data_IF_735775196491
#
_entry.id   IF_735775196491
#
_cell.length_a   1.000
_cell.length_b   1.000
_cell.length_c   1.000
_cell.angle_alpha   90.00
_cell.angle_beta   90.00
_cell.angle_gamma   90.00
#
_symmetry.space_group_name_H-M   'P 1'
#
loop_
_entity.id
_entity.type
_entity.pdbx_description
1 polymer ?
#
# COMPACT_ATOMS: atom_id res chain seq x y z
N UNK A 1 -35.86 -17.21 9.38
CA UNK A 1 -34.63 -18.19 9.09
C UNK A 1 -32.98 -16.92 9.56
N UNK A 2 -32.34 -17.64 10.56
CA UNK A 2 -31.30 -17.07 11.48
C UNK A 2 -30.32 -17.08 10.65
N UNK A 3 -29.62 -15.98 10.54
CA UNK A 3 -28.24 -15.26 10.27
C UNK A 3 -27.15 -15.89 10.79
N UNK A 4 -26.52 -16.82 10.61
CA UNK A 4 -25.27 -17.51 10.90
C UNK A 4 -24.26 -16.73 10.96
N UNK A 5 -23.78 -16.27 12.05
CA UNK A 5 -22.73 -15.14 12.64
C UNK A 5 -21.73 -15.64 12.37
N UNK A 6 -21.28 -16.19 11.01
CA UNK A 6 -19.69 -17.24 10.82
C UNK A 6 -18.50 -15.51 11.13
N UNK A 7 -17.66 -16.13 12.73
CA UNK A 7 -17.10 -15.68 13.24
C UNK A 7 -15.52 -15.54 11.76
N UNK A 8 -15.32 -14.54 11.39
CA UNK A 8 -13.72 -14.95 10.63
C UNK A 8 -12.87 -15.03 11.35
N UNK A 9 -12.70 -16.94 11.49
CA UNK A 9 -11.43 -17.16 11.26
C UNK A 9 -10.36 -16.12 9.99
N UNK A 10 -9.96 -15.58 10.48
CA UNK A 10 -8.54 -15.23 9.31
C UNK A 10 -7.75 -14.82 10.25
N UNK A 11 -6.18 -16.12 10.16
CA UNK A 11 -5.08 -16.10 10.92
C UNK A 11 -4.45 -15.82 9.77
N UNK A 12 -3.78 -14.97 9.90
CA UNK A 12 -2.41 -14.24 9.30
C UNK A 12 -1.72 -14.16 10.47
N UNK A 13 -0.53 -15.38 10.13
CA UNK A 13 0.38 -16.11 10.91
C UNK A 13 1.43 -15.21 11.50
N UNK A 14 1.08 -13.94 12.65
CA UNK A 14 2.22 -13.25 13.65
C UNK A 14 2.18 -13.58 15.05
N UNK A 15 2.86 -14.40 15.14
CA UNK A 15 3.32 -15.32 16.59
C UNK A 15 2.22 -16.03 17.36
N UNK A 16 2.99 -17.35 17.70
CA UNK A 16 2.34 -18.89 18.13
C UNK A 16 1.81 -18.29 19.04
N UNK A 17 0.40 -18.15 19.32
CA UNK A 17 -0.30 -18.49 20.29
C UNK A 17 0.14 -17.67 22.02
N UNK A 18 0.70 -16.73 21.99
CA UNK A 18 0.49 -15.78 23.22
C UNK A 18 -0.03 -14.22 22.97
N UNK A 19 -1.53 -14.41 23.90
CA UNK A 19 -2.12 -13.12 23.93
C UNK A 19 -1.19 -11.84 24.00
N UNK A 20 -1.41 -10.40 23.88
CA UNK A 20 -0.44 -9.54 24.16
C UNK A 20 -0.17 -9.17 25.50
N UNK A 21 -1.11 -9.34 26.01
CA UNK A 21 -1.37 -9.48 27.94
C UNK A 21 -0.11 -10.22 28.65
N UNK A 22 -0.04 -11.42 27.92
CA UNK A 22 1.05 -11.96 28.37
C UNK A 22 2.59 -12.07 27.95
N UNK A 23 2.26 -11.15 26.35
CA UNK A 23 3.94 -10.52 26.09
C UNK A 23 3.75 -9.43 27.00
N UNK A 24 2.99 -8.31 27.58
CA UNK A 24 3.18 -7.05 28.18
C UNK A 24 3.86 -7.37 29.39
N UNK A 25 3.07 -8.72 30.17
CA UNK A 25 3.89 -9.24 31.69
C UNK A 25 5.12 -9.44 31.54
N UNK A 26 5.77 -10.04 30.11
CA UNK A 26 7.10 -10.80 30.18
C UNK A 26 8.09 -9.63 29.30
N UNK A 27 7.30 -8.79 29.34
CA UNK A 27 8.38 -6.83 28.76
C UNK A 27 8.23 -6.33 30.43
N UNK A 28 7.59 -6.77 31.79
CA UNK A 28 7.99 -5.98 33.02
C UNK A 28 6.89 -4.61 33.13
N UNK A 29 5.54 -5.05 32.37
CA UNK A 29 4.79 -3.85 32.22
C UNK A 29 4.13 -3.69 34.07
N UNK A 30 3.30 -2.60 33.72
CA UNK A 30 2.96 -2.58 34.94
C UNK A 30 1.39 -3.57 34.96
N UNK A 31 0.77 -3.64 36.27
CA UNK A 31 -0.63 -4.14 36.44
C UNK A 31 -2.05 -3.03 34.96
N UNK A 32 -1.96 -2.24 35.32
CA UNK A 32 -2.54 -1.17 34.42
C UNK A 32 -2.51 -1.44 33.23
N UNK A 33 -1.30 -1.75 32.77
CA UNK A 33 -0.80 -2.02 31.22
C UNK A 33 -1.73 -3.35 30.78
N UNK A 34 -1.97 -4.14 31.46
CA UNK A 34 -1.57 -5.75 31.08
C UNK A 34 -3.14 -5.98 31.21
N UNK A 35 -3.92 -5.01 32.27
CA UNK A 35 -5.57 -4.86 32.37
C UNK A 35 -5.55 -4.16 30.94
N UNK A 36 -5.46 -3.37 30.89
CA UNK A 36 -5.75 -2.58 29.99
C UNK A 36 -5.67 -3.22 28.34
N UNK A 37 -4.61 -3.61 28.48
CA UNK A 37 -4.28 -4.84 26.82
C UNK A 37 -5.44 -5.78 26.98
N UNK A 38 -5.69 -6.24 27.92
CA UNK A 38 -6.65 -7.47 28.06
C UNK A 38 -7.89 -6.95 27.58
N UNK A 39 -8.56 -5.74 28.26
CA UNK A 39 -9.83 -5.70 28.18
C UNK A 39 -9.97 -5.14 26.35
N UNK A 40 -8.60 -4.97 25.72
CA UNK A 40 -8.26 -3.87 24.35
C UNK A 40 -8.31 -5.74 23.59
N UNK A 41 -7.99 -6.46 24.08
CA UNK A 41 -8.39 -7.75 23.45
C UNK A 41 -9.98 -8.79 23.08
N UNK A 42 -10.62 -8.32 24.50
CA UNK A 42 -11.57 -8.65 24.52
C UNK A 42 -13.10 -8.56 24.13
N UNK A 43 -12.19 -6.84 24.32
CA UNK A 43 -13.49 -5.29 24.02
C UNK A 43 -13.07 -4.40 23.13
N UNK A 44 -12.46 -4.57 21.79
CA UNK A 44 -12.17 -3.92 21.30
C UNK A 44 -12.61 -2.55 21.04
N UNK A 45 -12.61 -1.20 21.78
CA UNK A 45 -12.96 -0.03 21.39
C UNK A 45 -12.33 0.99 20.98
N UNK A 46 -12.77 2.23 20.07
CA UNK A 46 -11.98 3.04 20.24
C UNK A 46 -11.54 3.67 21.45
N UNK A 47 -12.37 4.14 22.39
CA UNK A 47 -11.96 4.73 23.71
C UNK A 47 -10.88 3.47 24.79
N UNK A 48 -11.32 2.31 24.20
CA UNK A 48 -10.36 1.09 24.87
C UNK A 48 -8.83 1.66 24.34
N UNK A 49 -8.87 1.41 22.81
CA UNK A 49 -7.70 1.74 22.97
C UNK A 49 -7.05 2.99 22.41
N UNK A 50 -7.66 4.44 22.80
CA UNK A 50 -6.67 5.17 22.98
C UNK A 50 -6.29 5.31 24.36
N UNK A 51 -7.09 4.51 25.56
CA UNK A 51 -6.66 4.48 27.20
C UNK A 51 -5.53 3.31 26.87
N UNK A 52 -5.66 2.31 26.33
CA UNK A 52 -4.40 1.54 26.19
C UNK A 52 -2.97 2.13 25.88
N UNK A 53 -3.21 2.92 24.80
CA UNK A 53 -2.14 3.79 24.15
C UNK A 53 -1.18 4.82 25.39
N UNK A 54 -2.02 5.72 25.77
CA UNK A 54 -2.12 6.63 26.87
C UNK A 54 -1.49 5.81 27.99
N UNK A 55 -1.97 4.65 28.36
CA UNK A 55 -1.71 3.86 29.77
C UNK A 55 0.08 3.32 29.36
N UNK A 56 0.33 2.65 28.18
CA UNK A 56 1.72 2.22 27.69
C UNK A 56 2.41 3.31 27.89
N UNK A 57 2.20 4.46 27.16
CA UNK A 57 3.21 5.70 27.22
C UNK A 57 3.02 6.05 28.51
N UNK A 58 2.42 6.19 29.48
CA UNK A 58 3.04 6.69 31.10
C UNK A 58 3.31 5.68 31.73
N UNK A 59 3.14 4.25 31.54
CA UNK A 59 3.87 3.19 32.04
C UNK A 59 5.65 3.51 32.27
N UNK A 60 6.15 3.43 33.51
CA UNK A 60 7.53 3.88 33.78
C UNK A 60 8.08 2.48 33.90
N UNK A 61 7.27 1.36 34.01
CA UNK A 61 8.45 0.50 34.20
C UNK A 61 9.24 -0.17 32.47
N UNK A 62 8.33 0.40 31.66
CA UNK A 62 8.79 0.05 30.28
C UNK A 62 9.69 0.72 29.94
N UNK A 63 10.44 0.64 29.02
CA UNK A 63 11.42 1.08 28.54
C UNK A 63 10.71 1.55 26.99
N UNK A 64 11.44 2.46 26.42
CA UNK A 64 10.95 3.43 25.40
C UNK A 64 10.51 2.26 24.38
N UNK A 65 11.77 1.53 24.18
CA UNK A 65 11.61 0.41 22.82
C UNK A 65 9.98 -0.22 23.24
N UNK A 66 10.41 -1.01 24.30
CA UNK A 66 8.86 -1.94 24.72
C UNK A 66 7.37 -1.18 24.65
N UNK A 67 7.53 -0.23 25.19
CA UNK A 67 6.44 0.70 24.44
C UNK A 67 6.06 0.97 23.23
N UNK A 68 7.26 0.64 22.19
CA UNK A 68 6.63 1.29 20.87
C UNK A 68 6.73 -0.21 20.22
N UNK A 69 7.15 -0.95 20.90
CA UNK A 69 6.65 -2.44 20.48
C UNK A 69 5.22 -2.82 20.99
N UNK A 70 4.94 -2.99 22.17
CA UNK A 70 3.41 -2.86 22.44
C UNK A 70 2.53 -2.27 21.58
N UNK A 71 2.56 -0.92 21.40
CA UNK A 71 1.66 -0.31 20.66
C UNK A 71 1.78 -0.42 19.35
N UNK A 72 2.77 -1.13 18.54
CA UNK A 72 2.61 -1.72 17.32
C UNK A 72 2.25 -2.85 16.91
N UNK A 73 1.98 -4.04 18.52
CA UNK A 73 1.33 -4.85 17.96
C UNK A 73 -0.27 -4.87 18.67
N UNK A 74 -0.72 -3.94 19.52
CA UNK A 74 -2.17 -3.54 19.84
C UNK A 74 -2.34 -2.59 18.65
N UNK A 75 -1.85 -1.65 17.93
CA UNK A 75 -2.41 -1.07 16.38
C UNK A 75 -3.10 -2.73 15.75
N UNK A 76 -2.18 -3.67 15.31
CA UNK A 76 -2.24 -4.97 14.40
C UNK A 76 -3.68 -5.66 15.18
N UNK A 77 -3.42 -5.52 16.35
CA UNK A 77 -4.62 -6.55 17.27
C UNK A 77 -5.67 -5.28 17.09
N UNK A 78 -6.29 -4.28 17.14
CA UNK A 78 -6.65 -2.85 16.91
C UNK A 78 -7.26 -2.97 15.32
N UNK A 79 -6.37 -3.34 14.23
CA UNK A 79 -6.92 -3.30 13.12
C UNK A 79 -7.87 -4.32 13.01
N UNK A 80 -8.03 -5.54 13.27
CA UNK A 80 -9.65 -6.41 13.51
C UNK A 80 -10.87 -5.55 13.14
N UNK A 81 -11.12 -4.33 14.09
CA UNK A 81 -12.00 -3.85 14.18
C UNK A 81 -12.67 -3.18 13.13
N UNK A 82 -11.70 -2.78 12.26
CA UNK A 82 -12.14 -1.85 11.13
C UNK A 82 -12.64 -2.38 9.95
N UNK A 83 -13.36 -2.39 9.31
CA UNK A 83 -13.78 -2.91 8.08
C UNK A 83 -14.46 -1.88 6.90
N UNK A 84 -14.91 -2.10 5.55
CA UNK A 84 -15.30 -1.42 4.18
C UNK A 84 -17.22 -0.63 5.18
N UNK A 85 -17.57 -1.59 5.99
CA UNK A 85 -18.96 -1.07 6.56
C UNK A 85 -18.85 -0.59 7.79
N UNK A 86 -17.79 0.02 8.64
CA UNK A 86 -18.04 0.61 9.97
C UNK A 86 -17.27 1.97 9.20
N UNK A 87 -17.40 2.41 8.46
CA UNK A 87 -16.63 3.73 8.17
C UNK A 87 -17.42 4.76 8.84
N UNK A 88 -16.90 5.78 10.07
CA UNK A 88 -17.45 6.89 10.59
C UNK A 88 -17.66 8.01 9.76
N UNK A 89 -18.70 8.70 9.82
CA UNK A 89 -19.27 9.82 9.16
C UNK A 89 -18.58 11.28 9.97
N UNK A 90 -17.80 11.19 11.52
CA UNK A 90 -17.46 12.51 12.08
C UNK A 90 -16.12 12.81 11.56
N UNK A 91 -15.42 13.93 11.11
CA UNK A 91 -14.31 14.17 10.38
C UNK A 91 -13.01 13.94 12.06
N UNK A 92 -13.40 13.91 13.04
CA UNK A 92 -12.11 13.62 13.64
C UNK A 92 -12.01 12.30 13.97
N UNK A 93 -12.86 11.52 13.98
CA UNK A 93 -13.11 10.02 13.77
C UNK A 93 -12.56 9.17 12.59
N UNK A 94 -12.87 10.08 11.28
CA UNK A 94 -12.21 9.89 9.82
C UNK A 94 -10.83 10.14 9.98
N UNK A 95 -10.37 11.12 10.47
CA UNK A 95 -9.00 11.31 10.59
C UNK A 95 -8.27 10.29 11.43
N UNK A 96 -8.52 10.37 12.80
CA UNK A 96 -7.63 9.35 13.82
C UNK A 96 -7.85 7.59 13.13
N UNK A 97 -9.18 7.60 12.36
CA UNK A 97 -8.51 6.19 11.50
C UNK A 97 -7.93 5.91 10.93
N UNK A 98 -8.06 6.69 9.55
CA UNK A 98 -6.89 7.12 8.84
C UNK A 98 -5.79 7.03 9.51
N UNK A 99 -5.08 7.39 10.55
CA UNK A 99 -3.81 7.37 10.91
C UNK A 99 -3.66 6.53 11.36
N UNK A 100 -4.22 5.74 12.11
CA UNK A 100 -3.65 4.43 13.02
C UNK A 100 -3.68 3.35 11.78
N UNK A 101 -4.72 3.26 10.42
CA UNK A 101 -4.51 2.53 9.24
C UNK A 101 -3.45 2.36 8.60
N UNK A 102 -2.86 3.79 8.58
CA UNK A 102 -1.38 4.36 7.69
C UNK A 102 -0.74 3.68 8.34
N UNK A 103 -0.49 2.99 9.49
CA UNK A 103 0.79 2.36 10.74
C UNK A 103 0.62 0.76 10.34
N UNK A 104 -0.41 0.32 9.46
CA UNK A 104 -0.17 -0.80 9.83
C UNK A 104 -0.14 -2.21 8.77
N UNK A 105 -0.67 -1.85 7.45
CA UNK A 105 -0.22 -3.20 6.23
C UNK A 105 -0.84 -2.72 5.25
N UNK A 106 -0.85 -3.44 4.14
CA UNK A 106 -1.60 -2.68 3.14
C UNK A 106 -2.98 -2.83 2.82
N UNK A 107 -3.95 -3.71 3.59
CA UNK A 107 -5.17 -4.29 3.42
C UNK A 107 -5.47 -2.79 4.77
N UNK A 108 -4.65 -2.03 5.31
CA UNK A 108 -5.04 -1.14 6.25
C UNK A 108 -5.04 0.12 5.82
N UNK A 109 -3.93 0.14 4.67
CA UNK A 109 -4.29 0.86 3.07
C UNK A 109 -5.50 1.32 2.54
N UNK A 110 -5.91 0.20 2.50
CA UNK A 110 -7.65 0.35 1.40
C UNK A 110 -8.79 0.76 2.77
N UNK A 111 -8.41 0.37 4.10
CA UNK A 111 -9.13 1.02 4.46
C UNK A 111 -8.82 2.35 5.11
N UNK A 112 -7.95 2.83 5.37
CA UNK A 112 -7.26 4.03 5.42
C UNK A 112 -7.53 4.68 3.99
N UNK A 113 -7.87 4.60 3.04
CA UNK A 113 -7.80 5.48 1.58
C UNK A 113 -9.59 5.42 1.91
N UNK A 114 -10.70 4.50 2.34
CA UNK A 114 -11.81 5.01 2.01
C UNK A 114 -12.37 6.50 2.94
N UNK A 115 -11.77 6.16 4.22
CA UNK A 115 -11.49 7.22 5.19
C UNK A 115 -11.34 8.35 4.51
N UNK A 116 -10.04 8.74 3.84
CA UNK A 116 -9.22 9.67 3.48
C UNK A 116 -10.22 9.94 2.24
N UNK A 117 -10.61 9.80 1.47
CA UNK A 117 -11.86 9.45 0.36
C UNK A 117 -12.85 10.40 0.95
N UNK A 118 -13.49 9.67 2.10
CA UNK A 118 -14.79 10.81 2.66
C UNK A 118 -14.27 12.02 3.18
N UNK A 119 -13.38 11.71 4.16
CA UNK A 119 -12.91 13.15 3.77
C UNK A 119 -12.37 14.43 3.04
N UNK A 120 -11.96 13.80 1.84
CA UNK A 120 -11.81 14.60 0.60
C UNK A 120 -13.01 15.01 -0.16
N UNK A 121 -14.23 13.95 -0.19
CA UNK A 121 -15.19 14.32 -1.11
C UNK A 121 -15.95 15.18 -0.48
N UNK A 122 -16.09 15.14 1.23
CA UNK A 122 -16.70 15.79 1.79
C UNK A 122 -15.87 17.85 2.11
N UNK A 123 -14.72 17.48 1.94
CA UNK A 123 -14.19 18.84 2.08
C UNK A 123 -13.79 18.69 3.47
N UNK A 124 -13.90 17.82 4.45
CA UNK A 124 -14.14 18.26 6.00
C UNK A 124 -12.43 18.61 6.06
N UNK A 125 -11.47 18.78 5.94
CA UNK A 125 -10.10 19.39 5.93
C UNK A 125 -10.05 21.06 5.81
N UNK A 126 -11.01 21.12 5.38
CA UNK A 126 -11.26 23.46 4.85
C UNK A 126 -11.53 23.18 6.59
N UNK A 127 -10.67 24.53 6.99
CA UNK A 127 -10.37 25.19 7.78
C UNK A 127 -9.32 24.61 8.98
N UNK A 128 -9.31 23.41 8.97
CA UNK A 128 -7.83 23.18 9.12
C UNK A 128 -6.58 23.20 8.41
N UNK A 129 -6.44 22.94 7.13
CA UNK A 129 -6.01 23.30 6.31
C UNK A 129 -6.02 23.76 4.51
N UNK A 130 -5.61 24.23 3.82
CA UNK A 130 -5.78 25.09 3.01
C UNK A 130 -5.93 23.95 1.61
N UNK A 131 -5.67 23.40 1.38
CA UNK A 131 -6.02 22.13 0.70
C UNK A 131 -5.34 20.56 0.82
N UNK A 132 -5.95 19.20 0.15
CA UNK A 132 -5.98 18.16 0.72
C UNK A 132 -4.36 17.80 0.76
N UNK A 133 -3.73 17.98 -0.15
CA UNK A 133 -2.17 17.87 -0.19
C UNK A 133 -1.65 18.22 1.26
N UNK A 134 -1.94 19.13 1.27
CA UNK A 134 -1.13 19.81 2.61
C UNK A 134 -1.93 19.20 3.86
N UNK A 135 -3.14 18.86 3.85
CA UNK A 135 -3.88 17.93 5.30
C UNK A 135 -3.00 16.41 5.17
N UNK A 136 -2.73 15.78 3.88
CA UNK A 136 -2.24 14.78 3.75
C UNK A 136 -0.64 14.77 4.52
N UNK A 137 0.15 15.42 4.22
CA UNK A 137 1.38 15.81 4.25
C UNK A 137 1.90 16.36 6.06
N UNK A 138 0.83 16.85 6.40
CA UNK A 138 0.96 16.96 8.17
C UNK A 138 0.76 16.24 8.75
N UNK A 139 -0.67 15.45 8.04
CA UNK A 139 -1.05 14.40 9.17
C UNK A 139 -1.28 12.38 9.11
N UNK A 140 -0.42 12.35 7.63
CA UNK A 140 -0.08 11.09 7.87
C UNK A 140 0.89 10.98 7.42
N UNK A 141 1.69 9.57 8.41
CA UNK A 141 3.01 9.13 8.36
C UNK A 141 3.19 8.33 6.98
N UNK A 142 2.58 8.17 5.87
CA UNK A 142 2.74 7.37 5.01
C UNK A 142 3.33 8.51 3.56
N UNK A 143 3.74 7.61 2.90
CA UNK A 143 4.24 9.02 1.15
C UNK A 143 2.51 9.66 0.64
N UNK A 144 2.40 10.99 0.61
CA UNK A 144 1.84 11.34 -0.40
C UNK A 144 1.63 9.96 -1.23
N UNK A 145 1.95 10.06 -1.82
CA UNK A 145 1.81 9.29 -3.75
C UNK A 145 1.33 7.77 -3.11
N UNK A 146 1.75 7.82 -2.33
CA UNK A 146 0.93 5.94 -1.77
C UNK A 146 -0.12 5.88 -1.52
N UNK A 147 -0.66 7.49 -0.21
CA UNK A 147 -1.99 7.58 -0.15
C UNK A 147 -3.06 7.55 -1.75
N UNK A 148 -2.43 8.84 -2.58
CA UNK A 148 -3.38 9.01 -3.73
C UNK A 148 -3.68 7.74 -4.54
N UNK A 149 -2.89 6.97 -4.61
CA UNK A 149 -3.12 5.46 -5.14
C UNK A 149 -3.40 4.66 -4.63
N UNK A 150 -3.43 4.68 -3.06
CA UNK A 150 -4.34 4.10 -2.76
C UNK A 150 -6.10 4.53 -2.62
N UNK A 151 -6.22 5.63 -2.54
CA UNK A 151 -8.02 6.96 -2.99
C UNK A 151 -8.00 6.38 -4.53
N UNK A 152 -7.10 6.30 -5.42
CA UNK A 152 -7.37 5.96 -6.84
C UNK A 152 -8.49 4.63 -6.95
N UNK A 153 -7.54 3.67 -6.68
CA UNK A 153 -7.94 2.18 -6.40
C UNK A 153 -9.41 1.94 -5.77
N UNK A 154 -9.65 2.78 -4.69
CA UNK A 154 -11.07 2.77 -4.24
C UNK A 154 -12.04 3.58 -4.88
N UNK A 155 -11.88 4.94 -5.57
CA UNK A 155 -12.73 5.29 -6.41
C UNK A 155 -13.02 4.74 -7.89
N UNK A 156 -11.62 4.02 -8.01
CA UNK A 156 -11.73 3.19 -9.33
C UNK A 156 -12.60 2.23 -9.31
N UNK A 157 -12.04 0.87 -8.69
CA UNK A 157 -12.86 -0.42 -8.40
C UNK A 157 -13.93 -0.18 -7.22
N UNK A 158 -14.12 0.51 -6.62
CA UNK A 158 -15.29 1.15 -5.71
C UNK A 158 -14.85 -0.52 -4.20
N UNK A 159 -15.24 -0.07 -3.21
CA UNK A 159 -15.03 -0.44 -2.25
C UNK A 159 -15.61 -2.28 -2.06
N UNK A 160 -16.94 -2.04 -2.42
CA UNK A 160 -17.55 -3.77 -2.30
C UNK A 160 -16.47 -4.83 -3.31
N UNK A 161 -16.47 -4.19 -4.21
CA UNK A 161 -15.41 -5.36 -4.95
C UNK A 161 -13.95 -5.15 -4.76
N UNK A 162 -13.81 -4.71 -3.90
CA UNK A 162 -12.41 -5.05 -3.14
C UNK A 162 -12.41 -5.84 -2.29
N UNK A 163 -13.83 -5.35 -1.33
CA UNK A 163 -13.70 -6.21 -0.36
C UNK A 163 -14.10 -7.56 -0.49
N UNK A 164 -14.54 -7.76 -1.43
CA UNK A 164 -14.21 -9.76 -1.63
C UNK A 164 -13.29 -9.98 -2.16
N UNK A 165 -11.77 -9.51 -2.02
CA UNK A 165 -10.70 -9.71 -2.84
C UNK A 165 -9.63 -9.27 -1.73
N UNK A 166 -9.91 -9.94 0.01
CA UNK A 166 -9.23 -9.84 0.90
C UNK A 166 -7.46 -9.99 0.96
N UNK A 167 -7.52 -11.35 0.18
CA UNK A 167 -6.09 -11.78 0.29
C UNK A 167 -5.38 -11.27 -1.38
N UNK A 168 -5.62 -10.27 -1.92
CA UNK A 168 -5.11 -9.90 -3.11
C UNK A 168 -4.19 -8.86 -2.83
N UNK A 169 -2.75 -8.62 -2.93
CA UNK A 169 -1.84 -7.25 -3.25
C UNK A 169 -2.32 -6.48 -4.17
N UNK A 170 -3.20 -5.62 -3.55
CA UNK A 170 -3.95 -3.99 -4.11
C UNK A 170 -2.86 -3.32 -4.81
N UNK A 171 -1.66 -3.27 -4.10
CA UNK A 171 -1.01 -2.25 -4.93
C UNK A 171 -0.11 -2.83 -6.13
N UNK A 172 -0.54 -4.29 -6.67
CA UNK A 172 -0.59 -4.40 -7.93
C UNK A 172 -1.80 -4.15 -9.06
N UNK A 173 -2.34 -2.85 -8.11
CA UNK A 173 -3.80 -2.32 -9.30
C UNK A 173 -3.15 -1.18 -9.75
N UNK A 174 -1.93 -0.60 -8.87
CA UNK A 174 -1.37 0.84 -9.34
C UNK A 174 -1.30 1.07 -10.60
N UNK A 175 -0.20 0.40 -11.34
CA UNK A 175 0.07 0.11 -12.59
C UNK A 175 -1.26 0.27 -13.76
N UNK A 176 -2.09 0.00 -13.79
CA UNK A 176 -3.10 0.24 -14.54
C UNK A 176 -3.73 1.30 -14.07
N UNK A 177 -3.81 2.44 -13.25
CA UNK A 177 -4.47 3.73 -12.52
C UNK A 177 -4.44 4.55 -14.08
N UNK A 178 -3.09 4.71 -14.64
CA UNK A 178 -3.27 5.92 -15.20
C UNK A 178 -4.26 5.43 -16.61
N UNK A 179 -4.22 4.15 -16.85
CA UNK A 179 -5.20 3.41 -18.15
C UNK A 179 -6.18 3.99 -18.00
N UNK A 180 -6.84 3.19 -16.96
CA UNK A 180 -8.33 3.12 -16.46
C UNK A 180 -8.94 5.03 -16.42
N UNK A 181 -8.15 5.68 -15.88
CA UNK A 181 -7.71 7.27 -15.63
C UNK A 181 -8.52 7.97 -16.96
N UNK A 182 -7.73 7.97 -18.59
CA UNK A 182 -7.34 8.26 -19.11
C UNK A 182 -8.38 7.70 -20.48
N UNK A 183 -8.99 6.42 -20.21
CA UNK A 183 -9.96 5.93 -21.29
C UNK A 183 -11.33 6.21 -20.99
N UNK A 184 -11.89 7.17 -21.47
CA UNK A 184 -13.12 7.51 -22.12
C UNK A 184 -13.86 6.09 -22.54
N UNK A 185 -14.25 5.20 -21.99
CA UNK A 185 -14.77 3.81 -22.54
C UNK A 185 -16.32 4.07 -22.10
N UNK A 186 -17.00 3.45 -22.77
CA UNK A 186 -18.77 3.08 -22.52
C UNK A 186 -18.15 2.32 -20.90
N UNK A 187 -19.42 2.30 -20.64
CA UNK A 187 -19.56 1.86 -19.05
C UNK A 187 -19.47 0.44 -18.99
N UNK A 188 -19.76 -0.51 -19.84
CA UNK A 188 -19.67 -1.87 -20.12
C UNK A 188 -18.65 -2.33 -20.18
N UNK A 189 -17.62 -1.61 -21.55
CA UNK A 189 -15.95 -1.62 -21.65
C UNK A 189 -15.69 -1.37 -20.20
N UNK A 190 -15.65 -0.32 -19.38
CA UNK A 190 -15.04 -0.15 -18.27
C UNK A 190 -15.33 -1.17 -16.90
N UNK A 191 -16.44 -1.82 -16.95
CA UNK A 191 -16.51 -2.95 -16.12
C UNK A 191 -16.09 -4.27 -16.22
N UNK A 192 -15.79 -4.54 -17.69
CA UNK A 192 -15.04 -5.52 -17.92
C UNK A 192 -13.59 -5.62 -17.83
N UNK A 193 -12.93 -4.52 -18.30
CA UNK A 193 -11.41 -4.17 -18.25
C UNK A 193 -10.80 -4.09 -16.79
N UNK A 194 -11.87 -3.52 -15.80
CA UNK A 194 -12.08 -3.53 -14.20
C UNK A 194 -11.84 -5.36 -13.35
N UNK A 195 -13.07 -5.78 -14.01
CA UNK A 195 -12.79 -7.20 -13.89
C UNK A 195 -11.31 -7.95 -14.12
N UNK A 196 -11.09 -7.98 -15.35
CA UNK A 196 -9.85 -8.01 -15.83
C UNK A 196 -8.46 -7.94 -15.10
N UNK A 197 -8.48 -6.66 -14.75
CA UNK A 197 -7.46 -6.11 -13.91
C UNK A 197 -6.95 -6.57 -12.57
N UNK A 198 -8.74 -6.92 -11.78
CA UNK A 198 -8.58 -7.27 -10.71
C UNK A 198 -8.31 -8.94 -10.65
N UNK A 199 -8.57 -9.46 -11.73
CA UNK A 199 -8.29 -11.11 -11.54
C UNK A 199 -6.43 -11.27 -12.36
N UNK A 200 -6.18 -10.54 -13.32
CA UNK A 200 -4.73 -10.25 -13.00
C UNK A 200 -3.66 -9.96 -11.87
N UNK A 201 -4.13 -9.46 -11.01
CA UNK A 201 -3.73 -8.31 -9.40
C UNK A 201 -3.75 -9.72 -8.76
N UNK A 202 -4.38 -10.90 -9.02
CA UNK A 202 -4.69 -12.17 -8.19
C UNK A 202 -3.63 -13.04 -8.85
N UNK A 203 -3.41 -13.25 -9.96
CA UNK A 203 -2.61 -14.49 -10.72
C UNK A 203 -1.42 -13.81 -11.23
N UNK A 204 -1.06 -12.59 -11.50
CA UNK A 204 0.00 -12.49 -12.03
C UNK A 204 1.39 -12.20 -11.15
N UNK A 205 2.69 -12.41 -11.34
CA UNK A 205 3.26 -11.57 -10.85
C UNK A 205 3.20 -9.84 -10.92
N UNK A 206 3.87 -8.90 -10.19
CA UNK A 206 4.11 -7.78 -10.13
C UNK A 206 4.80 -7.56 -11.66
N UNK A 207 5.82 -8.12 -11.59
CA UNK A 207 7.00 -7.90 -12.82
C UNK A 207 6.17 -8.00 -14.35
N UNK A 208 5.10 -9.12 -14.15
CA UNK A 208 4.34 -9.31 -15.54
C UNK A 208 3.71 -8.30 -15.62
N UNK A 209 2.96 -7.80 -14.41
CA UNK A 209 1.80 -6.98 -14.46
C UNK A 209 2.55 -5.15 -14.98
N UNK A 210 3.71 -5.26 -14.57
CA UNK A 210 4.05 -3.75 -15.28
C UNK A 210 5.01 -3.61 -16.36
N UNK A 211 4.90 -5.18 -16.77
CA UNK A 211 5.84 -5.18 -18.61
C UNK A 211 4.59 -4.76 -19.51
N UNK A 212 3.25 -6.01 -18.92
CA UNK A 212 1.71 -5.48 -19.68
C UNK A 212 1.27 -4.25 -19.55
N UNK A 213 1.51 -3.47 -18.72
CA UNK A 213 0.85 -2.25 -18.50
C UNK A 213 1.56 -1.19 -18.96
N UNK A 214 3.20 -1.15 -19.29
CA UNK A 214 4.00 -0.58 -20.03
C UNK A 214 3.66 -0.49 -21.83
N UNK A 215 3.16 -2.05 -22.03
CA UNK A 215 2.59 -1.94 -23.36
C UNK A 215 1.81 -1.44 -23.85
N UNK A 216 -0.14 -1.53 -22.72
CA UNK A 216 -0.60 -0.64 -22.98
C UNK A 216 -0.60 0.48 -22.72
N UNK A 217 -0.02 1.26 -22.09
CA UNK A 217 0.01 2.79 -21.95
C UNK A 217 0.81 3.43 -23.50
N UNK A 218 1.54 2.23 -24.33
CA UNK A 218 2.11 2.95 -25.31
C UNK A 218 0.89 2.58 -26.48
N UNK A 219 -0.09 2.07 -26.25
CA UNK A 219 -1.21 1.23 -26.97
C UNK A 219 -2.09 2.70 -26.69
N UNK A 220 -2.40 2.70 -25.71
CA UNK A 220 -3.30 3.90 -25.49
C UNK A 220 -2.56 5.61 -25.47
N UNK A 221 -1.65 5.80 -25.68
CA UNK A 221 -0.93 6.80 -26.04
C UNK A 221 -0.38 7.32 -25.04
N UNK A 222 -0.66 7.03 -23.71
CA UNK A 222 0.09 7.70 -22.28
C UNK A 222 1.43 7.84 -22.66
N UNK A 223 1.91 6.81 -23.16
CA UNK A 223 3.65 7.11 -22.98
C UNK A 223 4.29 6.96 -24.63
N UNK A 224 4.80 7.77 -24.96
CA UNK A 224 6.00 7.98 -26.17
C UNK A 224 6.43 6.57 -26.15
N UNK A 225 5.99 5.76 -27.80
CA UNK A 225 7.17 4.77 -27.83
C UNK A 225 8.50 5.44 -28.63
N UNK A 226 9.52 5.00 -27.43
CA UNK A 226 10.92 5.87 -27.37
C UNK A 226 11.30 4.98 -28.84
N UNK A 227 10.95 5.15 -30.60
CA UNK A 227 11.44 4.58 -31.15
C UNK A 227 12.91 5.10 -31.24
N UNK A 228 13.61 4.28 -30.71
CA UNK A 228 15.25 3.84 -31.08
C UNK A 228 15.71 3.99 -32.66
N UNK A 229 15.99 5.08 -33.37
CA UNK A 229 15.98 5.01 -34.76
C UNK A 229 17.52 4.48 -35.13
N UNK A 230 17.17 3.41 -36.56
CA UNK A 230 18.33 2.73 -36.35
C UNK A 230 19.87 3.13 -36.42
N UNK A 231 20.06 4.31 -36.98
CA UNK A 231 21.02 4.86 -36.89
C UNK A 231 21.62 5.03 -35.35
N UNK A 232 20.89 5.17 -34.45
CA UNK A 232 21.04 4.95 -33.25
C UNK A 232 21.78 3.44 -32.72
N UNK A 233 20.87 2.12 -32.97
CA UNK A 233 21.24 1.11 -32.95
C UNK A 233 22.49 0.86 -34.00
N UNK A 234 22.77 1.27 -35.00
CA UNK A 234 24.06 1.37 -35.66
C UNK A 234 25.12 1.85 -34.73
N UNK A 235 24.61 3.08 -34.26
CA UNK A 235 26.40 3.92 -34.10
C UNK A 235 26.41 3.03 -32.79
N UNK A 236 25.59 2.64 -31.93
CA UNK A 236 26.11 1.78 -30.54
C UNK A 236 27.04 0.78 -30.96
N UNK A 237 26.22 -0.28 -32.33
CA UNK A 237 27.14 -1.32 -32.73
C UNK A 237 28.51 -1.19 -33.16
N UNK A 238 28.65 0.00 -33.83
CA UNK A 238 29.62 0.28 -34.39
C UNK A 238 30.62 0.72 -33.29
N UNK A 239 30.33 1.56 -31.83
CA UNK A 239 31.05 1.35 -30.95
C UNK A 239 31.60 0.21 -30.28
N UNK A 240 30.92 -0.18 -29.98
CA UNK A 240 30.77 -1.91 -29.78
C UNK A 240 32.01 -2.58 -30.53
N UNK A 241 31.96 -2.43 -31.76
CA UNK A 241 33.05 -3.15 -32.58
C UNK A 241 34.53 -2.61 -32.59
N UNK A 242 34.07 -1.44 -32.02
CA UNK A 242 35.42 -0.13 -32.36
C UNK A 242 35.93 -1.18 -31.20
N UNK A 243 35.72 -1.17 -29.62
CA UNK A 243 35.96 -1.04 -28.48
C UNK A 243 36.66 -2.74 -28.41
N UNK A 244 36.05 -3.53 -29.11
CA UNK A 244 36.64 -4.95 -29.20
C UNK A 244 37.39 -5.24 -29.84
N UNK A 245 38.06 -3.98 -30.62
CA UNK A 245 39.21 -3.85 -31.79
C UNK A 245 40.34 -2.88 -30.85
N UNK A 246 39.99 -2.01 -30.02
CA UNK A 246 41.04 -1.24 -29.56
C UNK A 246 41.94 -2.34 -28.35
N UNK A 247 43.19 -2.06 -28.55
CA UNK A 247 43.99 -3.08 -27.63
C UNK A 247 44.85 -1.96 -26.49
N UNK A 248 44.50 -0.69 -26.37
CA UNK A 248 44.56 0.28 -25.08
C UNK A 248 43.54 0.45 -23.77
N UNK A 249 42.78 -0.01 -24.30
CA UNK A 249 41.35 -0.20 -23.06
C UNK A 249 41.80 -1.79 -22.40
N UNK A 250 41.78 -1.35 -20.90
CA UNK A 250 42.24 -2.99 -20.09
C UNK A 250 40.88 -4.15 -20.66
N UNK A 251 41.23 -5.30 -20.39
CA UNK A 251 40.44 -6.37 -20.84
C UNK A 251 39.32 -6.48 -19.84
N UNK A 252 39.94 -5.71 -18.34
CA UNK A 252 38.33 -5.73 -17.53
C UNK A 252 37.16 -4.60 -18.31
N UNK A 253 37.90 -3.18 -18.26
CA UNK A 253 37.26 -2.13 -18.77
C UNK A 253 36.15 -2.89 -19.76
N UNK A 254 37.03 -3.20 -20.81
CA UNK A 254 36.33 -3.44 -22.16
C UNK A 254 35.39 -5.01 -21.62
N UNK A 255 35.25 -5.60 -20.93
CA UNK A 255 34.33 -6.84 -20.27
C UNK A 255 33.44 -5.69 -19.34
N UNK A 256 33.49 -5.05 -18.71
CA UNK A 256 32.16 -3.92 -18.23
C UNK A 256 31.83 -3.47 -19.61
N UNK A 257 32.26 -2.78 -20.28
CA UNK A 257 31.11 -2.38 -21.41
C UNK A 257 30.70 -3.27 -22.20
N UNK A 258 31.34 -4.29 -22.73
CA UNK A 258 30.24 -5.36 -23.36
C UNK A 258 29.34 -5.57 -22.62
N UNK A 259 29.06 -5.81 -21.06
CA UNK A 259 27.94 -6.14 -20.21
C UNK A 259 27.40 -5.20 -20.25
N UNK A 260 27.51 -3.78 -20.83
CA UNK A 260 26.42 -2.62 -20.45
C UNK A 260 26.08 -2.52 -21.89
N UNK A 261 26.84 -3.32 -22.88
CA UNK A 261 26.15 -2.58 -24.45
C UNK A 261 25.19 -3.94 -24.49
N UNK A 262 25.28 -5.25 -23.70
CA UNK A 262 24.25 -6.30 -24.03
C UNK A 262 23.30 -5.62 -23.06
N UNK A 263 23.10 -5.76 -21.84
CA UNK A 263 21.91 -4.77 -21.43
C UNK A 263 21.46 -4.04 -21.63
N UNK A 264 21.79 -3.19 -22.54
CA UNK A 264 21.52 -1.69 -23.36
C UNK A 264 20.88 -2.48 -24.61
N UNK A 265 21.49 -3.48 -25.60
CA UNK A 265 20.77 -4.45 -26.29
C UNK A 265 19.47 -4.74 -25.88
N UNK A 266 19.33 -5.53 -24.58
CA UNK A 266 18.06 -5.62 -24.13
C UNK A 266 17.09 -5.04 -23.83
N UNK A 267 17.44 -3.64 -23.66
CA UNK A 267 16.31 -2.99 -23.33
C UNK A 267 16.05 -1.77 -24.52
N UNK A 268 16.36 -2.61 -25.72
CA UNK A 268 16.66 -1.67 -27.17
C UNK A 268 15.52 -2.53 -28.09
N UNK A 269 15.90 -3.79 -28.14
CA UNK A 269 15.24 -4.21 -28.42
C UNK A 269 14.70 -5.94 -27.73
#
# INVERSE_FOLDING_TARGET
MAFDKKTLKNTDNLNRGRSLAEKSKELGASKNVIEIIKETETAPSKEIFVSAIKTINNDLLLTKEHKRELINDLKKTYYTVFNFENCPEDYQELKFEAKVLSEISQISFLLMAQRLKTIQDKKLYIGEYADFKSFIENEMPVKRTTVYNYIDIISLFGVQALEQEREMEFSKLIPFIPILKKVTLEELEMRTIKKEYLQKAKTESFRDILKETADLKIQYGLVKQINYNANDIKKIKTFSDYLSKTEEVSDEAKAHLVELLTVIKKHIG
#
